data_IF_663056217855
#
_entry.id   IF_663056217855
#
_cell.length_a   1.000
_cell.length_b   1.000
_cell.length_c   1.000
_cell.angle_alpha   90.00
_cell.angle_beta   90.00
_cell.angle_gamma   90.00
#
_symmetry.space_group_name_H-M   'P 1'
#
loop_
_entity.id
_entity.type
_entity.pdbx_description
1 polymer ?
#
# COMPACT_ATOMS: atom_id res chain seq x y z
N UNK A 1 16.01 25.69 10.18
CA UNK A 1 15.33 25.00 10.48
C UNK A 1 14.26 25.60 10.31
N UNK A 2 13.45 25.81 8.88
CA UNK A 2 11.73 26.11 9.81
C UNK A 2 10.72 25.05 8.72
N UNK A 3 9.60 25.64 8.96
CA UNK A 3 8.53 25.09 7.70
C UNK A 3 8.89 25.41 7.36
N UNK A 4 8.33 24.65 5.67
CA UNK A 4 8.20 25.51 4.46
C UNK A 4 6.54 25.37 4.13
N UNK A 5 6.10 26.03 4.05
CA UNK A 5 4.53 25.81 3.70
C UNK A 5 3.85 25.53 1.62
N UNK A 6 4.09 24.70 1.22
CA UNK A 6 3.51 25.06 -0.04
C UNK A 6 1.82 25.17 -0.34
N UNK A 7 1.60 26.48 -0.44
CA UNK A 7 0.70 27.14 -0.96
C UNK A 7 -0.12 25.38 -1.78
N UNK A 8 -1.97 25.47 -1.81
CA UNK A 8 -2.52 25.18 -2.24
C UNK A 8 -2.51 25.42 -4.06
N UNK A 9 -2.39 26.67 -4.29
CA UNK A 9 -1.95 27.05 -5.54
C UNK A 9 -0.67 26.82 -6.57
N UNK A 10 0.04 25.75 -5.41
CA UNK A 10 0.82 25.77 -6.20
C UNK A 10 1.40 24.22 -6.37
N UNK A 11 0.16 23.31 -5.86
CA UNK A 11 0.73 21.80 -5.74
C UNK A 11 -0.60 21.31 -7.19
N UNK A 12 -0.34 22.51 -8.34
CA UNK A 12 -0.37 21.95 -9.68
C UNK A 12 -2.03 21.19 -9.40
N UNK A 13 -2.95 21.43 -8.70
CA UNK A 13 -4.30 20.93 -8.82
C UNK A 13 -4.48 19.76 -8.04
N UNK A 14 -3.75 19.41 -7.03
CA UNK A 14 -3.33 18.10 -6.34
C UNK A 14 -4.51 17.97 -5.25
N UNK A 15 -5.16 17.69 -5.08
CA UNK A 15 -6.50 17.45 -3.53
C UNK A 15 -6.64 15.99 -3.05
N UNK A 16 -6.85 15.91 -1.81
CA UNK A 16 -6.53 15.18 -0.60
C UNK A 16 -5.28 14.07 -1.04
N UNK A 17 -4.20 14.82 -0.42
CA UNK A 17 -2.77 13.85 -0.33
C UNK A 17 -3.11 13.23 0.65
N UNK A 18 -2.96 11.57 0.22
CA UNK A 18 -3.08 10.43 1.12
C UNK A 18 -2.25 9.92 1.76
N UNK A 19 -1.09 10.36 0.89
CA UNK A 19 0.37 9.46 1.33
C UNK A 19 1.55 10.10 0.64
N UNK A 20 2.86 10.38 1.07
CA UNK A 20 4.13 11.01 0.91
C UNK A 20 5.29 9.61 0.78
N UNK A 21 5.75 9.24 -0.33
CA UNK A 21 6.80 8.58 -0.41
C UNK A 21 8.27 9.56 -0.99
N UNK A 22 9.19 9.53 -0.39
CA UNK A 22 10.95 10.17 -0.42
C UNK A 22 11.21 8.97 -1.58
N UNK A 23 11.97 9.67 -2.45
CA UNK A 23 12.86 8.78 -2.97
C UNK A 23 14.01 8.19 -2.61
N UNK A 24 14.21 7.31 -1.95
CA UNK A 24 15.49 6.64 -1.22
C UNK A 24 16.88 6.27 -1.97
N UNK A 25 16.73 7.51 -3.15
CA UNK A 25 17.98 7.76 -4.19
C UNK A 25 18.38 8.93 -4.05
N UNK A 26 17.55 9.48 -3.64
CA UNK A 26 17.43 10.89 -3.80
C UNK A 26 16.36 12.15 -3.06
N UNK A 27 16.80 12.68 -1.99
CA UNK A 27 16.13 12.66 -0.60
C UNK A 27 14.97 14.03 -1.17
N UNK A 28 15.90 14.78 -2.04
CA UNK A 28 15.20 15.88 -3.04
C UNK A 28 14.07 15.61 -3.35
N UNK A 29 13.57 14.29 -3.98
CA UNK A 29 12.80 13.87 -4.93
C UNK A 29 11.69 12.84 -4.11
N UNK A 30 10.16 13.90 -4.06
CA UNK A 30 9.31 12.95 -2.95
C UNK A 30 8.05 13.17 -3.98
N UNK A 31 6.83 11.96 -3.75
CA UNK A 31 6.05 11.68 -4.25
C UNK A 31 4.84 12.13 -3.37
N UNK A 32 3.59 12.69 -3.50
CA UNK A 32 2.67 12.83 -3.15
C UNK A 32 1.91 12.03 -3.49
N UNK A 33 0.87 10.68 -3.18
CA UNK A 33 -0.41 10.42 -3.85
C UNK A 33 -1.59 11.07 -3.34
N UNK A 34 -2.37 11.33 -4.36
CA UNK A 34 -3.56 12.05 -3.95
C UNK A 34 -4.65 11.00 -4.49
N UNK A 35 -5.69 11.40 -3.45
CA UNK A 35 -6.89 10.52 -3.72
C UNK A 35 -7.68 10.87 -5.20
N UNK A 36 -7.88 12.22 -5.18
CA UNK A 36 -8.34 12.35 -6.24
C UNK A 36 -7.72 12.80 -8.15
N UNK A 37 -6.81 12.95 -7.73
CA UNK A 37 -6.00 13.83 -8.60
C UNK A 37 -4.51 13.19 -9.67
N UNK A 38 -4.23 12.04 -8.37
CA UNK A 38 -3.25 11.12 -9.58
C UNK A 38 -1.88 11.12 -8.31
N UNK A 39 -0.80 11.18 -8.89
CA UNK A 39 0.65 11.55 -8.68
C UNK A 39 1.34 13.09 -8.40
N UNK A 40 1.54 13.30 -7.29
CA UNK A 40 2.15 15.02 -7.62
C UNK A 40 4.03 14.82 -7.16
N UNK A 41 4.27 14.81 -8.44
CA UNK A 41 6.32 15.05 -8.14
C UNK A 41 6.46 16.03 -7.30
N UNK A 42 7.46 16.52 -6.30
CA UNK A 42 8.02 17.24 -5.65
C UNK A 42 9.80 17.19 -6.21
N UNK A 43 10.68 18.32 -6.50
CA UNK A 43 11.88 18.44 -6.48
C UNK A 43 12.84 19.62 -5.23
N UNK A 44 13.14 19.37 -5.17
CA UNK A 44 13.87 20.69 -4.23
C UNK A 44 13.02 21.37 -3.51
N UNK A 45 11.77 20.88 -3.29
CA UNK A 45 10.44 21.79 -2.08
C UNK A 45 9.73 22.15 -3.00
N UNK A 46 9.73 21.96 -4.56
CA UNK A 46 8.76 22.65 -5.33
C UNK A 46 8.11 21.26 -6.43
N UNK A 47 6.94 21.93 -6.37
CA UNK A 47 6.12 20.95 -7.26
C UNK A 47 6.14 20.99 -8.88
N UNK A 48 6.62 19.61 -9.06
CA UNK A 48 7.01 19.92 -10.44
C UNK A 48 6.47 19.56 -11.92
N UNK A 49 5.54 18.23 -11.54
CA UNK A 49 4.74 17.42 -12.19
C UNK A 49 3.41 16.85 -11.35
N UNK A 50 2.77 16.99 -11.89
CA UNK A 50 1.03 16.10 -11.53
C UNK A 50 1.16 15.21 -12.86
N UNK A 51 1.14 13.98 -12.15
CA UNK A 51 0.67 12.66 -13.16
C UNK A 51 -0.74 12.72 -12.85
N UNK A 52 -1.26 12.25 -14.27
CA UNK A 52 -2.41 12.09 -14.37
C UNK A 52 -2.83 11.29 -15.56
N UNK A 53 -4.08 11.09 -15.91
CA UNK A 53 -4.44 10.38 -17.01
C UNK A 53 -4.31 10.97 -18.47
N UNK A 54 -3.75 12.43 -18.10
CA UNK A 54 -3.64 13.13 -19.93
C UNK A 54 -1.80 12.64 -20.15
N UNK A 55 -0.89 12.59 -19.09
CA UNK A 55 0.62 12.31 -19.44
C UNK A 55 1.59 11.58 -18.44
N UNK A 56 0.26 10.63 -18.33
CA UNK A 56 1.14 9.46 -17.40
C UNK A 56 0.63 7.86 -17.88
N UNK A 57 1.19 6.65 -17.44
CA UNK A 57 0.15 5.63 -17.52
C UNK A 57 -0.91 5.27 -16.65
N UNK A 58 -1.11 6.90 -15.44
CA UNK A 58 -2.56 6.72 -14.65
C UNK A 58 -3.63 6.48 -15.82
N UNK A 59 -4.48 6.17 -14.54
CA UNK A 59 -5.99 6.39 -15.40
C UNK A 59 -6.86 6.70 -14.04
N UNK A 60 -7.91 6.97 -15.50
CA UNK A 60 -9.27 7.95 -14.25
C UNK A 60 -10.14 6.79 -14.42
N UNK A 61 -11.23 7.04 -13.30
CA UNK A 61 -11.98 5.78 -13.04
C UNK A 61 -12.93 6.37 -14.17
N UNK A 62 -13.73 5.14 -14.95
CA UNK A 62 -14.70 5.25 -15.96
C UNK A 62 -16.09 5.68 -15.65
N UNK A 63 -16.78 4.55 -14.65
CA UNK A 63 -17.77 4.44 -14.10
C UNK A 63 -18.96 5.50 -14.31
N UNK A 64 -18.26 6.60 -13.72
CA UNK A 64 -18.84 8.42 -13.34
C UNK A 64 -18.89 8.58 -14.95
N UNK A 65 -18.59 8.08 -15.29
CA UNK A 65 -18.84 8.87 -17.32
C UNK A 65 -17.10 9.78 -17.73
N UNK A 66 -16.96 9.64 -18.98
CA UNK A 66 -16.04 10.45 -19.67
C UNK A 66 -15.51 12.14 -18.87
N UNK A 67 -16.45 12.50 -18.43
CA UNK A 67 -16.59 13.93 -18.07
C UNK A 67 -15.91 14.27 -16.68
N UNK A 68 -16.19 13.21 -15.66
CA UNK A 68 -15.68 12.83 -14.59
C UNK A 68 -14.29 12.73 -14.41
N UNK A 69 -13.28 12.91 -13.86
CA UNK A 69 -11.64 12.90 -13.84
C UNK A 69 -11.83 12.50 -12.14
N UNK A 70 -11.19 11.66 -12.12
CA UNK A 70 -10.69 11.12 -10.68
C UNK A 70 -9.90 9.96 -10.40
N UNK A 71 -8.45 10.19 -10.44
CA UNK A 71 -7.05 9.53 -10.47
C UNK A 71 -6.75 9.05 -9.16
N UNK A 72 -7.19 8.11 -8.87
CA UNK A 72 -6.90 7.43 -7.44
C UNK A 72 -5.94 6.82 -6.87
N UNK A 73 -4.61 7.27 -6.32
CA UNK A 73 -3.53 7.15 -5.71
C UNK A 73 -3.70 7.37 -4.24
N UNK A 74 -3.30 5.71 -3.82
CA UNK A 74 -3.40 5.68 -2.32
C UNK A 74 -1.78 4.79 -1.81
N UNK A 75 -0.93 4.56 -2.52
CA UNK A 75 -0.18 4.26 -2.60
C UNK A 75 1.09 3.74 -3.72
N UNK A 76 2.55 4.40 -2.74
CA UNK A 76 3.39 4.55 -3.64
C UNK A 76 4.82 4.09 -3.12
N UNK A 77 6.07 3.01 -3.62
CA UNK A 77 7.30 2.76 -3.10
C UNK A 77 8.00 2.55 -4.49
N UNK A 78 9.43 2.74 -3.82
CA UNK A 78 10.05 2.45 -4.74
C UNK A 78 10.72 1.47 -4.69
N UNK A 79 11.31 0.64 -5.83
CA UNK A 79 12.17 -0.72 -5.90
C UNK A 79 13.84 -0.60 -6.00
N UNK A 80 14.46 -1.59 -6.17
CA UNK A 80 15.94 -1.24 -5.89
C UNK A 80 16.33 -0.82 -7.47
N UNK A 81 15.78 -0.63 -7.91
CA UNK A 81 16.47 -0.19 -9.80
C UNK A 81 15.91 1.21 -9.57
N UNK A 82 15.41 1.86 -8.27
CA UNK A 82 14.61 3.30 -8.55
C UNK A 82 13.72 3.35 -9.32
N UNK A 83 12.57 2.17 -9.56
CA UNK A 83 11.63 2.09 -10.49
C UNK A 83 10.36 2.61 -9.30
N UNK A 84 9.24 3.44 -9.40
CA UNK A 84 8.47 4.14 -8.42
C UNK A 84 6.93 3.06 -9.16
N UNK A 85 6.61 1.97 -8.20
CA UNK A 85 5.65 1.26 -8.31
C UNK A 85 4.60 2.15 -7.71
N UNK A 86 2.81 2.27 -8.22
CA UNK A 86 2.34 2.81 -7.58
C UNK A 86 0.80 2.03 -7.93
N UNK A 87 -0.29 2.41 -6.73
CA UNK A 87 -1.38 1.50 -6.99
C UNK A 87 -2.56 2.49 -7.51
N UNK A 88 -2.79 2.25 -8.51
CA UNK A 88 -4.16 3.05 -8.86
C UNK A 88 -5.77 2.76 -9.06
N UNK A 89 -6.17 2.60 -8.00
CA UNK A 89 -7.75 2.10 -7.36
C UNK A 89 -8.57 2.46 -8.39
N UNK A 90 -9.63 1.38 -8.51
CA UNK A 90 -11.04 1.00 -9.09
C UNK A 90 -10.95 1.55 -10.26
N UNK A 91 -9.92 0.72 -11.14
CA UNK A 91 -10.06 0.39 -12.61
C UNK A 91 -8.76 -1.05 -12.77
N UNK A 92 -9.26 -1.23 -14.07
CA UNK A 92 -8.50 -2.67 -14.49
C UNK A 92 -6.71 -3.04 -14.11
N UNK A 93 -6.31 -2.41 -14.70
CA UNK A 93 -4.88 -1.89 -14.96
C UNK A 93 -4.50 -1.30 -13.51
N UNK A 94 -4.63 -2.06 -12.07
CA UNK A 94 -4.32 -1.38 -11.35
C UNK A 94 -3.42 -1.24 -10.63
N UNK A 95 -1.90 -1.87 -10.82
CA UNK A 95 -0.75 -1.60 -10.68
C UNK A 95 0.30 -1.17 -11.62
N UNK A 96 0.90 -0.33 -11.39
CA UNK A 96 1.56 0.84 -12.24
C UNK A 96 2.95 0.87 -11.64
N UNK A 97 3.91 1.27 -12.85
CA UNK A 97 5.16 1.92 -12.34
C UNK A 97 5.96 2.27 -13.39
N UNK A 98 6.31 3.42 -12.83
CA UNK A 98 6.99 4.34 -13.54
C UNK A 98 8.65 4.20 -13.27
N UNK A 99 8.83 3.40 -14.88
CA UNK A 99 10.37 3.08 -14.74
C UNK A 99 11.12 3.86 -14.36
N UNK A 100 12.70 3.91 -13.95
CA UNK A 100 14.02 4.76 -13.44
C UNK A 100 13.97 5.82 -14.88
N UNK A 101 14.01 4.71 -16.47
CA UNK A 101 13.92 5.40 -17.24
C UNK A 101 12.70 6.40 -18.17
N UNK A 102 11.92 6.82 -17.24
CA UNK A 102 10.46 8.00 -17.13
C UNK A 102 8.97 6.98 -18.20
N UNK A 103 9.56 5.98 -18.85
CA UNK A 103 8.41 4.77 -19.11
C UNK A 103 7.46 4.24 -18.03
N UNK A 104 6.06 4.58 -18.22
CA UNK A 104 5.12 3.79 -17.55
C UNK A 104 4.52 2.65 -18.26
N UNK A 105 4.44 1.24 -17.22
CA UNK A 105 3.86 0.36 -17.41
C UNK A 105 2.82 -0.20 -16.54
N UNK A 106 1.97 -0.94 -16.91
CA UNK A 106 0.62 -1.24 -16.23
C UNK A 106 0.56 -2.69 -16.67
N UNK A 107 0.13 -3.32 -15.12
CA UNK A 107 -0.07 -4.89 -14.52
C UNK A 107 -1.91 -5.14 -14.61
N UNK A 108 -2.64 -5.57 -15.19
CA UNK A 108 -3.93 -6.16 -15.05
C UNK A 108 -4.48 -6.68 -13.68
N UNK A 109 -4.62 -6.77 -12.88
CA UNK A 109 -5.41 -7.37 -11.60
C UNK A 109 -6.77 -8.12 -12.07
N UNK A 110 -7.18 -8.21 -12.90
CA UNK A 110 -7.90 -9.37 -14.29
C UNK A 110 -7.65 -10.36 -13.29
N UNK A 111 -8.85 -11.09 -13.05
CA UNK A 111 -8.74 -12.41 -12.09
C UNK A 111 -8.13 -12.14 -10.91
N UNK A 112 -7.39 -11.23 -10.17
CA UNK A 112 -6.82 -11.51 -8.93
C UNK A 112 -7.75 -10.62 -8.22
N UNK A 113 -8.18 -9.38 -8.32
CA UNK A 113 -9.03 -8.86 -7.63
C UNK A 113 -10.56 -9.55 -8.20
N UNK A 114 -11.37 -9.57 -7.08
CA UNK A 114 -12.83 -10.22 -7.59
C UNK A 114 -13.78 -9.14 -8.24
N UNK A 115 -13.38 -7.69 -7.84
CA UNK A 115 -14.05 -6.61 -8.77
C UNK A 115 -12.78 -5.26 -8.91
N UNK A 116 -12.00 -5.46 -9.67
CA UNK A 116 -11.03 -4.18 -9.72
C UNK A 116 -11.63 -2.94 -10.07
N UNK A 117 -12.43 -2.69 -10.38
CA UNK A 117 -13.17 -1.27 -10.87
C UNK A 117 -14.33 -1.05 -9.04
N UNK A 118 -14.33 -2.21 -8.15
CA UNK A 118 -14.81 -1.27 -7.19
C UNK A 118 -14.04 -1.41 -6.42
N UNK A 119 -12.59 -2.03 -5.91
CA UNK A 119 -11.51 -2.45 -5.27
C UNK A 119 -10.53 -1.37 -4.80
N UNK A 120 -11.07 -0.36 -3.37
CA UNK A 120 -9.61 0.09 -3.19
C UNK A 120 -8.88 -0.12 -2.83
N UNK A 121 -7.77 0.28 -3.36
CA UNK A 121 -6.16 0.12 -2.91
C UNK A 121 -5.51 0.56 -1.80
N UNK A 122 -4.47 0.14 -0.89
CA UNK A 122 -4.37 1.70 0.10
C UNK A 122 -2.67 1.10 0.44
N UNK A 123 -1.60 1.30 1.31
CA UNK A 123 -0.56 1.22 0.83
C UNK A 123 -0.11 0.14 0.19
N UNK A 124 1.05 0.72 -0.42
CA UNK A 124 2.00 -0.32 -0.77
C UNK A 124 3.05 -0.18 -0.22
N UNK A 125 4.41 -1.66 -0.51
CA UNK A 125 5.06 -1.68 0.05
C UNK A 125 5.92 -2.62 -0.54
N UNK A 126 7.64 -2.66 -0.58
CA UNK A 126 8.09 -3.66 -1.28
C UNK A 126 9.23 -3.79 -0.81
N UNK A 127 9.25 -5.51 -0.53
CA UNK A 127 10.03 -5.88 0.56
C UNK A 127 11.51 -6.28 -0.28
N UNK A 128 12.87 -7.10 0.55
CA UNK A 128 14.16 -7.35 -0.02
C UNK A 128 14.04 -8.04 -1.12
N UNK A 129 13.04 -9.10 -1.89
CA UNK A 129 12.78 -9.91 -2.72
C UNK A 129 11.92 -9.52 -3.50
N UNK A 130 11.68 -7.71 -4.21
CA UNK A 130 11.94 -7.07 -4.86
C UNK A 130 9.73 -7.29 -5.05
N UNK A 131 9.18 -8.10 -4.16
CA UNK A 131 7.75 -8.51 -4.44
C UNK A 131 6.72 -7.31 -3.64
N UNK A 132 6.00 -6.79 -4.33
CA UNK A 132 5.20 -5.59 -3.96
C UNK A 132 3.95 -6.02 -3.03
N UNK A 133 3.33 -5.80 -2.05
CA UNK A 133 2.31 -6.03 -1.11
C UNK A 133 1.94 -4.71 -1.17
N UNK A 134 0.60 -4.79 -0.96
CA UNK A 134 -0.47 -3.65 -0.89
C UNK A 134 -1.89 -4.29 0.05
N UNK A 135 -2.64 -3.59 0.31
CA UNK A 135 -3.54 -3.88 1.28
C UNK A 135 -4.71 -3.32 0.27
N UNK A 136 -5.77 -3.73 0.43
CA UNK A 136 -7.36 -3.55 -0.36
C UNK A 136 -8.70 -3.43 0.62
N UNK A 137 -9.54 -2.55 0.07
CA UNK A 137 -10.66 -2.82 1.52
C UNK A 137 -11.63 -4.19 0.88
N UNK A 138 -11.65 -4.41 0.16
CA UNK A 138 -12.70 -5.79 -0.20
C UNK A 138 -11.74 -6.92 -0.69
N UNK A 139 -10.46 -7.29 -0.76
CA UNK A 139 -9.69 -8.45 -1.39
C UNK A 139 -8.36 -8.59 -0.42
N UNK A 140 -8.35 -8.16 0.56
CA UNK A 140 -7.05 -8.87 1.58
C UNK A 140 -6.10 -7.99 1.09
N UNK A 141 -4.82 -8.71 1.41
CA UNK A 141 -3.64 -8.59 0.87
C UNK A 141 -3.56 -9.17 -0.18
N UNK A 142 -2.79 -8.60 -1.38
CA UNK A 142 -2.27 -8.81 -2.58
C UNK A 142 -0.81 -8.56 -3.09
N UNK A 143 -0.33 -9.48 -3.25
CA UNK A 143 1.16 -9.07 -3.49
C UNK A 143 1.98 -10.14 -5.43
N UNK A 144 2.70 -9.18 -5.34
CA UNK A 144 2.97 -9.42 -7.01
C UNK A 144 4.58 -9.71 -6.82
N UNK A 145 5.52 -10.16 -7.94
CA UNK A 145 6.45 -10.50 -8.22
C UNK A 145 6.81 -10.74 -9.89
N UNK A 146 7.46 -9.48 -10.06
CA UNK A 146 7.51 -8.99 -11.40
C UNK A 146 8.72 -10.05 -11.94
N UNK A 147 9.93 -10.87 -11.57
CA UNK A 147 10.45 -11.80 -11.91
C UNK A 147 10.08 -12.70 -11.76
N UNK A 148 9.14 -13.46 -11.07
CA UNK A 148 8.51 -15.04 -11.21
C UNK A 148 6.96 -14.18 -12.35
N UNK A 149 6.51 -13.08 -12.60
CA UNK A 149 5.20 -12.34 -13.04
C UNK A 149 4.40 -13.25 -12.38
N UNK A 150 3.78 -13.92 -11.28
CA UNK A 150 3.04 -14.32 -10.42
C UNK A 150 2.39 -12.99 -9.30
N UNK A 151 1.12 -13.58 -9.20
CA UNK A 151 0.14 -12.74 -7.76
C UNK A 151 -0.20 -14.09 -7.13
N UNK A 152 -0.02 -13.34 -5.30
CA UNK A 152 -0.47 -14.14 -4.67
C UNK A 152 -1.46 -13.05 -3.27
N UNK A 153 -2.66 -14.00 -3.09
CA UNK A 153 -3.58 -13.14 -2.01
C UNK A 153 -3.21 -13.90 -0.70
N UNK A 154 -3.60 -13.44 0.33
CA UNK A 154 -3.67 -13.11 1.57
C UNK A 154 -5.54 -12.89 2.03
N UNK A 155 -6.21 -13.92 2.06
CA UNK A 155 -8.09 -13.46 2.05
C UNK A 155 -7.81 -13.82 3.27
N UNK A 156 -9.33 -13.88 3.81
CA UNK A 156 -10.34 -14.18 4.88
C UNK A 156 -10.12 -15.96 4.99
N UNK A 157 -10.22 -16.46 6.58
CA UNK A 157 -10.44 -17.92 6.47
C UNK A 157 -9.17 -18.88 6.21
N UNK A 158 -9.03 -19.80 6.81
CA UNK A 158 -7.80 -20.87 7.20
C UNK A 158 -7.14 -21.32 6.04
N UNK A 159 -8.07 -21.60 4.58
CA UNK A 159 -7.06 -22.25 3.66
C UNK A 159 -6.86 -21.20 3.23
N UNK A 160 -7.38 -19.93 3.00
CA UNK A 160 -7.03 -18.59 2.14
C UNK A 160 -5.86 -17.21 3.20
N UNK A 161 -5.77 -17.97 3.57
CA UNK A 161 -5.05 -16.93 4.43
C UNK A 161 -4.80 -16.77 5.69
N UNK A 162 -6.11 -16.85 6.23
CA UNK A 162 -6.18 -16.70 7.74
C UNK A 162 -5.84 -15.15 8.54
N UNK A 163 -6.85 -14.11 7.04
CA UNK A 163 -7.32 -12.66 7.98
C UNK A 163 -8.73 -12.96 8.48
N UNK A 164 -9.16 -12.21 9.57
CA UNK A 164 -9.95 -11.94 10.34
C UNK A 164 -11.06 -11.43 9.52
N UNK A 165 -10.74 -10.39 8.82
CA UNK A 165 -11.96 -10.34 7.53
C UNK A 165 -10.68 -9.46 6.37
N UNK A 166 -11.39 -9.06 5.24
CA UNK A 166 -11.15 -8.81 3.76
C UNK A 166 -10.33 -6.84 3.67
N UNK A 167 -11.02 -6.35 4.45
CA UNK A 167 -10.71 -4.94 5.00
C UNK A 167 -9.07 -5.08 5.60
N UNK A 168 -8.39 -4.83 4.67
CA UNK A 168 -6.61 -4.44 5.39
C UNK A 168 -6.35 -2.54 4.97
N UNK A 169 -5.80 -2.46 6.25
CA UNK A 169 -5.49 -0.68 6.01
C UNK A 169 -4.38 -0.20 6.20
N UNK A 170 -3.58 -1.26 6.87
CA UNK A 170 -2.03 -1.32 7.04
C UNK A 170 -1.16 -2.33 6.49
N UNK A 171 0.02 -2.21 6.57
CA UNK A 171 1.05 -3.11 5.84
C UNK A 171 2.35 -2.75 6.64
N UNK A 172 3.22 -3.52 7.27
CA UNK A 172 4.49 -3.01 7.82
C UNK A 172 5.61 -4.42 7.16
N UNK A 173 7.05 -4.42 7.11
CA UNK A 173 7.56 -5.39 7.32
C UNK A 173 9.06 -5.19 8.15
N UNK A 174 8.83 -6.26 9.14
CA UNK A 174 10.02 -5.84 10.30
C UNK A 174 11.17 -6.04 9.82
N UNK A 175 11.79 -6.17 10.97
CA UNK A 175 13.87 -6.52 10.78
C UNK A 175 13.90 -7.53 10.18
N UNK A 176 12.68 -8.55 11.17
CA UNK A 176 13.18 -10.10 10.77
C UNK A 176 12.37 -10.77 9.60
N UNK A 177 12.20 -9.39 8.76
CA UNK A 177 11.00 -9.78 7.12
C UNK A 177 9.44 -11.06 7.69
N UNK A 178 9.35 -10.30 8.49
CA UNK A 178 7.67 -10.72 9.17
C UNK A 178 6.86 -9.43 8.52
N UNK A 179 5.56 -10.26 7.43
CA UNK A 179 5.16 -8.89 7.38
C UNK A 179 3.63 -8.81 8.43
N UNK A 180 3.72 -7.11 8.86
CA UNK A 180 2.46 -6.89 9.99
C UNK A 180 1.34 -6.69 9.18
N UNK A 181 -0.05 -6.90 9.34
CA UNK A 181 -1.52 -6.66 8.23
C UNK A 181 -2.44 -6.14 9.33
N UNK A 182 -2.37 -4.58 9.58
CA UNK A 182 -3.68 -4.28 9.80
C UNK A 182 -4.52 -4.36 9.57
N UNK A 183 -5.86 -4.78 10.10
CA UNK A 183 -7.37 -5.03 9.60
C UNK A 183 -8.71 -4.09 10.66
N UNK A 184 -9.08 -4.17 9.83
CA UNK A 184 -10.49 -3.86 10.66
C UNK A 184 -10.70 -4.74 11.61
N UNK A 185 -10.50 -5.60 11.71
CA UNK A 185 -10.74 -6.35 12.64
C UNK A 185 -9.65 -6.99 13.16
N UNK A 186 -8.63 -6.48 13.83
CA UNK A 186 -7.32 -6.50 14.31
C UNK A 186 -6.53 -7.32 13.05
N UNK A 187 -4.96 -7.79 13.80
CA UNK A 187 -3.50 -8.15 13.70
C UNK A 187 -3.22 -9.37 13.14
N UNK A 188 -2.25 -9.50 12.34
CA UNK A 188 -2.14 -10.91 11.18
C UNK A 188 -0.31 -10.56 11.22
N UNK A 189 -0.28 -11.48 11.08
CA UNK A 189 1.32 -11.62 10.85
C UNK A 189 1.52 -12.79 9.60
N UNK A 190 2.41 -12.87 8.75
CA UNK A 190 2.75 -13.40 7.56
C UNK A 190 4.45 -13.59 8.20
N UNK A 191 4.62 -14.81 8.57
CA UNK A 191 5.73 -15.00 9.31
C UNK A 191 7.32 -14.89 8.79
N UNK A 192 7.34 -15.29 7.53
CA UNK A 192 8.22 -14.32 6.29
C UNK A 192 7.54 -14.22 4.89
N UNK A 193 8.09 -12.92 4.48
CA UNK A 193 7.74 -12.32 3.06
C UNK A 193 8.08 -13.06 2.38
N UNK A 194 9.12 -14.00 2.58
CA UNK A 194 10.32 -14.78 1.24
C UNK A 194 9.31 -16.10 1.06
N UNK A 195 8.24 -16.48 1.87
CA UNK A 195 6.82 -17.31 1.96
C UNK A 195 6.88 -17.25 0.31
N UNK A 196 6.63 -15.60 -0.21
CA UNK A 196 5.85 -15.57 -1.59
C UNK A 196 6.28 -16.91 -2.62
N UNK A 197 7.70 -17.18 -2.35
CA UNK A 197 8.58 -17.98 -3.20
C UNK A 197 8.61 -19.05 -3.34
N UNK A 198 7.94 -19.49 -1.79
CA UNK A 198 8.22 -20.88 -1.17
C UNK A 198 6.82 -21.45 -1.33
N UNK A 199 5.81 -21.25 -0.87
CA UNK A 199 4.46 -21.35 -0.33
C UNK A 199 3.40 -21.30 -1.47
N UNK A 200 2.80 -22.23 -1.76
CA UNK A 200 1.82 -22.16 -2.61
C UNK A 200 0.79 -21.14 -2.00
N UNK A 201 -0.33 -21.20 -0.99
CA UNK A 201 -1.00 -20.66 -0.27
C UNK A 201 -0.12 -19.86 1.04
N UNK A 202 -0.66 -18.25 1.29
CA UNK A 202 0.83 -17.33 2.19
C UNK A 202 -0.51 -17.80 3.34
N UNK A 203 -0.23 -18.05 4.14
CA UNK A 203 -0.82 -18.03 5.79
C UNK A 203 -0.25 -17.51 6.96
N UNK A 204 -1.52 -16.68 7.60
CA UNK A 204 -1.11 -15.44 8.54
C UNK A 204 -1.49 -16.07 9.96
N UNK A 205 -0.84 -15.55 10.94
CA UNK A 205 -1.06 -16.18 12.47
C UNK A 205 -1.17 -14.73 12.99
N UNK A 206 -2.55 -14.86 13.79
CA UNK A 206 -2.70 -14.08 15.11
C UNK A 206 -1.14 -13.34 16.35
N UNK A 207 -0.78 -13.09 16.94
CA UNK A 207 -0.17 -12.85 18.31
C UNK A 207 -1.26 -13.47 18.98
N UNK A 208 -0.67 -14.29 19.83
CA UNK A 208 -1.34 -14.63 21.07
C UNK A 208 -0.78 -14.08 22.60
N UNK A 209 -1.28 -13.30 22.95
CA UNK A 209 -0.73 -13.35 24.48
C UNK A 209 -1.18 -13.68 25.75
N UNK A 210 -0.63 -13.72 27.11
CA UNK A 210 -1.12 -14.24 27.84
C UNK A 210 -1.60 -13.04 29.05
N UNK A 211 -2.38 -13.08 28.88
CA UNK A 211 -3.46 -11.87 29.99
C UNK A 211 -4.25 -12.41 31.20
N UNK A 212 -4.03 -12.46 32.40
CA UNK A 212 -4.74 -12.59 33.91
C UNK A 212 -4.77 -14.46 33.55
N UNK A 213 -3.90 -14.93 33.41
CA UNK A 213 -3.85 -16.75 32.86
C UNK A 213 -5.04 -17.07 31.50
N UNK A 214 -5.15 -16.26 30.71
CA UNK A 214 -5.91 -16.15 29.73
C UNK A 214 -5.50 -16.53 27.97
N UNK A 215 -5.57 -17.00 27.40
CA UNK A 215 -4.55 -16.69 26.45
C UNK A 215 -5.50 -15.96 24.97
N UNK A 216 -5.27 -14.86 24.77
CA UNK A 216 -6.03 -13.55 23.62
C UNK A 216 -5.25 -13.02 22.30
N UNK A 217 -5.71 -12.59 21.27
CA UNK A 217 -5.34 -12.33 20.42
C UNK A 217 -4.96 -10.96 20.71
N UNK A 218 -3.98 -10.48 20.21
CA UNK A 218 -3.27 -9.01 20.86
C UNK A 218 -4.39 -8.64 19.40
N UNK A 219 -4.65 -6.89 20.12
CA UNK A 219 -5.61 -6.20 19.20
C UNK A 219 -6.40 -6.85 18.42
N UNK A 220 -7.12 -7.84 19.13
CA UNK A 220 -8.68 -8.51 18.65
C UNK A 220 -9.36 -7.33 18.05
N UNK A 221 -10.05 -7.50 17.58
CA UNK A 221 -11.33 -6.57 16.86
C UNK A 221 -10.94 -5.67 16.62
N UNK A 222 -10.07 -5.05 17.26
CA UNK A 222 -9.47 -3.57 16.55
C UNK A 222 -9.26 -3.03 15.11
N UNK A 223 -9.75 -1.84 15.09
CA UNK A 223 -9.97 -1.79 13.81
C UNK A 223 -7.76 -0.55 13.83
N UNK A 224 -7.38 -1.03 13.23
CA UNK A 224 -5.91 -0.81 12.83
C UNK A 224 -6.05 -0.05 11.50
N UNK A 225 -5.60 1.35 11.93
CA UNK A 225 -5.05 2.33 10.71
C UNK A 225 -4.05 2.29 10.39
N UNK A 226 -2.71 2.08 11.03
CA UNK A 226 -1.44 2.60 10.21
C UNK A 226 -0.49 1.24 11.55
N UNK A 227 0.88 0.72 10.95
CA UNK A 227 1.64 0.17 11.47
C UNK A 227 2.76 0.91 10.95
N UNK A 228 3.57 1.54 12.17
CA UNK A 228 4.94 1.65 11.51
C UNK A 228 6.36 1.00 12.51
N UNK A 229 6.73 0.13 11.51
CA UNK A 229 8.40 -0.49 11.96
C UNK A 229 9.24 1.04 12.50
N UNK A 230 9.88 0.90 13.75
CA UNK A 230 10.86 1.77 13.88
C UNK A 230 12.74 0.90 13.50
N UNK A 231 13.68 2.14 14.03
CA UNK A 231 15.08 1.39 14.05
C UNK A 231 15.39 0.35 15.14
N UNK A 232 14.75 0.45 16.26
CA UNK A 232 14.64 -0.88 17.12
C UNK A 232 14.13 -1.45 16.91
N UNK A 233 13.12 -1.69 15.96
CA UNK A 233 11.92 -2.94 15.60
C UNK A 233 10.98 -2.85 16.57
N UNK A 234 10.61 -1.94 16.94
CA UNK A 234 9.48 -1.67 17.38
C UNK A 234 8.06 -1.84 16.75
N UNK A 235 7.32 -1.96 17.02
CA UNK A 235 6.03 -1.52 16.69
C UNK A 235 5.08 -0.84 16.68
N UNK A 236 5.26 0.49 16.19
CA UNK A 236 3.90 1.66 16.00
C UNK A 236 2.82 1.19 15.42
N UNK A 237 1.53 0.81 16.84
CA UNK A 237 0.26 0.53 15.75
C UNK A 237 -0.54 1.05 16.38
N UNK A 238 -1.43 1.88 15.23
CA UNK A 238 -2.47 3.02 15.35
C UNK A 238 -3.81 2.57 15.30
N UNK A 239 -4.47 2.69 15.71
CA UNK A 239 -5.66 2.49 15.93
C UNK A 239 -7.24 3.19 15.87
N UNK A 240 -8.11 2.92 15.26
CA UNK A 240 -9.19 4.05 15.34
C UNK A 240 -10.17 4.54 16.64
N UNK A 241 -9.82 3.85 17.72
CA UNK A 241 -10.92 4.23 18.81
C UNK A 241 -10.05 4.06 20.14
N UNK A 242 -8.60 3.07 20.14
CA UNK A 242 -7.71 3.15 21.06
C UNK A 242 -6.25 3.38 21.19
N UNK A 243 -6.20 4.05 20.51
CA UNK A 243 -5.02 5.39 20.25
C UNK A 243 -4.30 4.40 19.71
N UNK A 244 -2.78 4.34 20.51
CA UNK A 244 -1.50 4.18 19.73
C UNK A 244 -0.92 2.73 20.87
N UNK A 245 -0.58 1.61 20.44
CA UNK A 245 0.22 1.09 20.48
C UNK A 245 1.41 0.47 20.83
N UNK A 246 2.50 -0.38 21.70
CA UNK A 246 3.97 0.24 20.91
C UNK A 246 4.15 -1.68 21.58
#
# INVERSE_FOLDING_TARGET
TGWLNIPYEAVLGAKAISRITVNPNNENEVYASSFFSGLLKIENEVPTVLYNQTNSGLESISFLGPSYIDVRINGAAFDKSGNLWVNNSLIEKGLKVLKSSGEWQSYSLDGILDKSIDTSMGRLIIDKNSTKWWCTNSDGVIAFNETSNSFKKITQGAENGNLPIMDVRALAIDTRNQLWIGTTKGLRILSNVSNFQTEEQLTTTPIIIIDDNLAQELLYEQFITDIVVDGANNKWIGTADSGVFL
#
